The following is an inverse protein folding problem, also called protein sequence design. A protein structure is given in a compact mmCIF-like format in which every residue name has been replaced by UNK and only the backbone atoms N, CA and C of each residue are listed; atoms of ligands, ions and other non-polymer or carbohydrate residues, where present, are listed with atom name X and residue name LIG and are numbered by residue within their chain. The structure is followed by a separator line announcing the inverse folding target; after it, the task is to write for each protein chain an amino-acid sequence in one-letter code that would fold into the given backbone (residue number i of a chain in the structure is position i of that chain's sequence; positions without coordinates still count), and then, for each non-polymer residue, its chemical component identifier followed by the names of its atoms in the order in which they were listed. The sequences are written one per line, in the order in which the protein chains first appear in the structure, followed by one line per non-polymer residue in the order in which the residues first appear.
data_IF_534945704092
#
_entry.id   IF_534945704092
#
_cell.length_a   1.000
_cell.length_b   1.000
_cell.length_c   1.000
_cell.angle_alpha   90.00
_cell.angle_beta   90.00
_cell.angle_gamma   90.00
#
_symmetry.space_group_name_H-M   'P 1'
#
loop_
_entity.id
_entity.type
_entity.pdbx_description
1 polymer ?
#
# COMPACT_ATOMS: atom_id res chain seq x y z
N UNK A 1 -15.76 -3.84 -11.66
CA UNK A 1 -16.43 -2.86 -11.70
C UNK A 1 -16.31 -2.17 -13.30
N UNK A 2 -17.58 -1.27 -13.31
CA UNK A 2 -17.48 -1.11 -15.07
C UNK A 2 -17.03 0.31 -15.57
N UNK A 3 -16.86 0.62 -16.61
CA UNK A 3 -15.87 2.00 -16.83
C UNK A 3 -16.67 3.05 -16.63
N UNK A 4 -18.06 2.73 -16.50
CA UNK A 4 -19.19 4.14 -15.98
C UNK A 4 -18.58 4.57 -14.29
N UNK A 5 -18.56 3.47 -14.08
CA UNK A 5 -18.36 4.20 -12.53
C UNK A 5 -17.02 4.89 -12.06
N UNK A 6 -15.93 3.91 -12.71
CA UNK A 6 -14.50 5.03 -12.77
C UNK A 6 -14.77 6.42 -13.15
N UNK A 7 -15.14 6.46 -14.37
CA UNK A 7 -15.69 8.07 -14.86
C UNK A 7 -16.63 9.01 -14.04
N UNK A 8 -17.05 8.10 -12.96
CA UNK A 8 -17.91 9.09 -11.79
C UNK A 8 -17.11 9.73 -11.14
N UNK A 9 -16.39 8.18 -10.47
CA UNK A 9 -15.43 8.66 -9.40
C UNK A 9 -14.27 10.00 -9.85
N UNK A 10 -13.59 9.36 -11.02
CA UNK A 10 -12.53 10.42 -10.99
C UNK A 10 -13.46 11.79 -11.59
N UNK A 11 -14.61 11.62 -11.81
CA UNK A 11 -15.24 13.26 -12.09
C UNK A 11 -15.42 14.15 -10.72
N UNK A 12 -16.18 13.38 -10.01
CA UNK A 12 -15.86 13.64 -8.07
C UNK A 12 -14.75 14.20 -8.11
N UNK A 13 -13.70 13.69 -8.03
CA UNK A 13 -12.44 14.05 -7.70
C UNK A 13 -11.53 15.42 -7.99
N UNK A 14 -11.85 15.30 -9.63
CA UNK A 14 -11.27 15.92 -10.78
C UNK A 14 -12.00 16.97 -11.24
N UNK A 15 -12.96 16.93 -11.08
CA UNK A 15 -14.00 17.71 -12.41
C UNK A 15 -14.26 17.77 -14.17
N UNK A 16 -14.64 18.36 -14.69
CA UNK A 16 -14.69 17.64 -15.65
C UNK A 16 -15.63 16.57 -16.39
N UNK A 17 -15.85 16.27 -17.57
CA UNK A 17 -16.94 15.50 -17.93
C UNK A 17 -16.32 13.73 -18.63
N UNK A 18 -15.17 13.90 -19.13
CA UNK A 18 -14.18 11.96 -19.28
C UNK A 18 -13.38 12.45 -18.90
N UNK A 19 -12.64 11.53 -18.49
CA UNK A 19 -11.27 11.33 -18.41
C UNK A 19 -10.57 10.39 -19.59
N UNK A 20 -8.96 10.66 -19.89
CA UNK A 20 -8.14 10.13 -20.36
C UNK A 20 -7.95 8.07 -20.43
N UNK A 21 -8.12 7.45 -21.29
CA UNK A 21 -8.32 6.39 -21.10
C UNK A 21 -7.27 5.52 -20.01
N UNK A 22 -6.24 6.48 -20.39
CA UNK A 22 -5.18 5.82 -19.22
C UNK A 22 -4.90 5.94 -17.68
N UNK A 23 -5.66 7.49 -17.11
CA UNK A 23 -6.34 7.66 -16.06
C UNK A 23 -7.12 6.85 -15.56
N UNK A 24 -8.26 6.08 -16.92
CA UNK A 24 -9.31 5.55 -16.13
C UNK A 24 -8.49 4.03 -15.87
N UNK A 25 -7.91 3.54 -16.56
CA UNK A 25 -7.21 2.34 -16.39
C UNK A 25 -6.12 2.49 -14.99
N UNK A 26 -5.69 3.63 -14.12
CA UNK A 26 -5.07 3.69 -13.24
C UNK A 26 -5.41 3.55 -12.12
N UNK A 27 -6.55 4.61 -12.17
CA UNK A 27 -8.06 4.64 -11.10
C UNK A 27 -8.50 3.14 -11.06
N UNK A 28 -8.58 2.60 -12.25
CA UNK A 28 -9.26 0.86 -11.81
C UNK A 28 -8.24 0.55 -10.82
N UNK A 29 -6.60 0.04 -11.21
CA UNK A 29 -5.97 -0.01 -9.72
C UNK A 29 -6.03 0.06 -8.71
N UNK A 30 -6.46 2.28 -8.78
CA UNK A 30 -6.11 2.88 -7.49
C UNK A 30 -7.83 2.05 -6.73
N UNK A 31 -8.65 1.67 -7.48
CA UNK A 31 -10.01 1.33 -6.49
C UNK A 31 -9.73 -0.44 -6.30
N UNK A 32 -8.99 -1.00 -6.42
CA UNK A 32 -8.62 -2.49 -6.59
C UNK A 32 -8.01 -2.38 -5.01
N UNK A 33 -6.98 -1.04 -5.03
CA UNK A 33 -6.07 -1.43 -3.73
C UNK A 33 -5.73 0.40 -3.25
N UNK A 34 -7.06 0.36 -2.38
CA UNK A 34 -6.98 2.28 -1.96
C UNK A 34 -6.15 2.46 -1.07
N UNK A 35 -5.48 0.96 -0.20
CA UNK A 35 -4.98 1.21 0.83
C UNK A 35 -2.72 1.47 0.37
N UNK A 36 -3.14 1.31 -1.16
CA UNK A 36 -1.28 1.43 -1.87
C UNK A 36 -1.52 2.85 -2.64
N UNK A 37 -0.25 3.13 -3.29
CA UNK A 37 0.25 4.10 -3.92
C UNK A 37 0.63 3.23 -5.01
N UNK A 38 -0.96 3.80 -6.20
CA UNK A 38 0.13 2.74 -7.78
C UNK A 38 0.84 3.38 -8.14
N UNK A 39 1.51 2.75 -9.15
CA UNK A 39 2.87 3.04 -9.85
C UNK A 39 2.20 1.90 -11.12
N UNK A 40 2.00 2.41 -12.19
CA UNK A 40 1.37 2.24 -13.50
C UNK A 40 2.34 2.31 -14.42
N UNK A 41 2.88 0.96 -14.65
CA UNK A 41 3.38 1.21 -16.19
C UNK A 41 2.82 2.03 -17.31
N UNK A 42 3.70 2.74 -17.45
CA UNK A 42 3.69 3.36 -19.18
C UNK A 42 4.73 3.51 -20.08
N UNK A 43 5.24 2.43 -20.66
CA UNK A 43 6.32 2.34 -21.99
C UNK A 43 7.41 1.88 -20.75
N UNK A 44 8.58 3.03 -20.50
CA UNK A 44 9.49 2.53 -19.76
C UNK A 44 9.51 3.43 -18.41
N UNK A 45 8.14 3.89 -18.12
CA UNK A 45 7.78 4.38 -16.67
C UNK A 45 6.80 3.58 -15.69
N UNK A 46 7.13 4.03 -14.86
CA UNK A 46 6.15 3.82 -13.80
C UNK A 46 5.57 5.31 -13.44
N UNK A 47 4.43 5.27 -14.17
CA UNK A 47 3.58 6.86 -14.17
C UNK A 47 2.62 6.69 -12.69
N UNK A 48 2.16 8.37 -12.07
CA UNK A 48 1.42 8.21 -10.87
C UNK A 48 0.60 9.50 -11.46
N UNK A 49 -0.26 9.37 -11.16
CA UNK A 49 -1.31 10.82 -11.52
C UNK A 49 -2.18 11.37 -10.64
N UNK A 50 -2.57 12.56 -10.17
CA UNK A 50 -3.44 13.49 -9.69
C UNK A 50 -2.80 13.83 -8.03
N UNK A 51 -3.78 13.76 -7.38
CA UNK A 51 -3.25 13.95 -6.21
C UNK A 51 -1.91 12.48 -5.30
N UNK A 52 -2.23 11.32 -5.87
CA UNK A 52 -0.70 10.58 -5.38
C UNK A 52 0.12 10.87 -6.07
N UNK A 53 0.05 11.45 -7.05
CA UNK A 53 1.49 12.06 -7.85
C UNK A 53 2.07 13.15 -7.85
N UNK A 54 1.40 14.18 -6.77
CA UNK A 54 1.75 15.10 -5.85
C UNK A 54 2.36 14.83 -4.36
N UNK A 55 1.70 13.94 -4.00
CA UNK A 55 2.27 13.24 -2.74
C UNK A 55 3.56 12.52 -3.04
N UNK A 56 3.32 11.58 -3.87
CA UNK A 56 4.75 11.03 -4.06
C UNK A 56 6.17 11.74 -4.73
N UNK A 57 5.55 12.63 -5.33
CA UNK A 57 6.58 13.94 -5.63
C UNK A 57 7.02 14.51 -4.38
N UNK A 58 6.18 14.97 -3.44
CA UNK A 58 7.08 15.14 -1.89
C UNK A 58 7.80 14.10 -1.09
N UNK A 59 7.29 12.82 -0.80
CA UNK A 59 7.90 11.54 -0.60
C UNK A 59 8.79 11.29 -1.04
N UNK A 60 9.31 11.48 -2.57
CA UNK A 60 10.39 10.90 -2.84
C UNK A 60 11.11 11.98 -3.68
N UNK A 61 10.56 13.26 -3.25
CA UNK A 61 11.67 14.51 -4.28
C UNK A 61 11.91 14.23 -6.17
N UNK A 62 10.83 14.04 -5.82
CA UNK A 62 10.31 13.76 -7.56
C UNK A 62 9.81 15.07 -8.59
N UNK A 63 9.81 15.29 -9.93
CA UNK A 63 9.52 16.14 -10.48
C UNK A 63 8.59 16.09 -10.79
N UNK A 64 7.42 16.74 -10.12
CA UNK A 64 5.73 16.78 -10.87
C UNK A 64 5.75 17.70 -12.07
N UNK A 65 4.98 17.14 -13.13
CA UNK A 65 4.83 17.88 -14.03
C UNK A 65 3.03 17.96 -14.48
N UNK A 66 2.65 18.26 -15.20
CA UNK A 66 1.26 18.66 -16.03
C UNK A 66 0.90 17.82 -16.87
N UNK A 67 -0.13 16.73 -16.72
CA UNK A 67 -0.50 16.18 -18.03
C UNK A 67 -2.50 16.46 -18.47
N UNK A 68 -2.94 16.73 -19.95
CA UNK A 68 -4.37 16.81 -20.13
C UNK A 68 -4.82 14.94 -20.19
N UNK A 69 -5.30 15.10 -18.59
CA UNK A 69 -5.71 14.13 -18.22
C UNK A 69 -7.13 13.36 -17.93
N UNK A 70 -7.83 14.52 -18.28
CA UNK A 70 -9.60 14.84 -18.22
C UNK A 70 -9.70 16.21 -19.37
N UNK A 71 -10.78 16.22 -19.38
CA UNK A 71 -11.76 17.32 -20.48
C UNK A 71 -13.11 17.83 -19.25
N UNK A 72 -12.50 19.04 -19.84
CA UNK A 72 -13.56 20.05 -19.05
C UNK A 72 -14.68 20.10 -20.00
N UNK A 73 -16.15 21.08 -18.73
CA UNK A 73 -17.10 20.77 -19.20
C UNK A 73 -17.23 21.70 -20.65
N UNK A 74 -16.02 23.24 -20.33
CA UNK A 74 -16.07 23.48 -21.35
C UNK A 74 -14.95 22.84 -22.96
N UNK A 75 -15.31 22.00 -22.49
CA UNK A 75 -14.26 21.40 -23.84
C UNK A 75 -12.40 21.59 -23.52
N UNK A 76 -11.95 22.25 -22.81
CA UNK A 76 -10.67 22.55 -22.38
C UNK A 76 -10.06 21.28 -21.59
N UNK A 77 -8.81 21.06 -21.64
CA UNK A 77 -8.07 19.91 -21.03
C UNK A 77 -7.63 20.24 -19.64
N UNK A 78 -8.63 19.24 -18.96
CA UNK A 78 -7.54 19.47 -17.13
C UNK A 78 -6.56 19.40 -17.30
N UNK A 79 -5.64 19.80 -16.91
CA UNK A 79 -4.38 19.49 -16.37
C UNK A 79 -4.35 18.62 -15.16
N UNK A 80 -3.95 17.61 -14.91
CA UNK A 80 -3.65 16.64 -13.86
C UNK A 80 -2.19 16.24 -13.43
N UNK A 81 -1.35 17.13 -12.81
CA UNK A 81 -0.53 16.09 -11.97
C UNK A 81 0.22 14.97 -12.20
N UNK A 82 1.52 14.69 -12.49
CA UNK A 82 1.54 13.56 -12.95
C UNK A 82 3.48 13.52 -12.66
N UNK A 83 3.70 11.85 -11.85
CA UNK A 83 5.41 12.23 -11.65
C UNK A 83 5.39 10.79 -12.27
N UNK A 84 6.84 10.39 -12.51
CA UNK A 84 7.45 9.30 -13.00
C UNK A 84 8.65 8.61 -12.77
N UNK A 85 8.26 6.94 -12.40
CA UNK A 85 10.07 6.64 -11.97
C UNK A 85 10.09 6.13 -13.39
N UNK A 86 11.45 5.84 -13.58
CA UNK A 86 12.35 5.08 -14.58
C UNK A 86 12.07 3.69 -14.13
N UNK A 87 11.64 2.60 -15.13
CA UNK A 87 11.90 1.64 -14.91
C UNK A 87 13.39 0.55 -14.98
N UNK A 88 14.01 0.40 -13.93
CA UNK A 88 15.80 -0.05 -13.70
C UNK A 88 16.15 0.71 -12.86
N UNK A 89 15.53 1.98 -11.75
CA UNK A 89 16.10 2.54 -11.11
C UNK A 89 14.62 2.92 -10.00
N UNK A 90 13.93 2.10 -9.98
CA UNK A 90 12.48 2.13 -8.93
C UNK A 90 12.80 1.77 -7.68
N UNK A 91 14.01 0.80 -7.06
CA UNK A 91 14.39 -0.10 -6.07
C UNK A 91 14.42 1.14 -5.35
N UNK A 92 15.23 2.27 -5.43
CA UNK A 92 15.50 3.27 -4.41
C UNK A 92 14.59 3.61 -3.60
N UNK A 93 13.40 4.36 -4.60
CA UNK A 93 12.13 4.88 -4.62
C UNK A 93 11.32 3.87 -3.49
N UNK A 94 11.46 2.81 -4.04
CA UNK A 94 10.33 1.57 -3.42
C UNK A 94 10.72 1.34 -2.14
N UNK A 95 12.13 1.45 -1.74
CA UNK A 95 12.52 0.94 -0.10
C UNK A 95 12.67 2.15 0.41
N UNK A 96 12.17 3.59 0.18
CA UNK A 96 12.14 4.46 0.68
C UNK A 96 10.85 4.58 1.20
N UNK A 97 9.27 4.57 0.20
CA UNK A 97 8.47 3.88 0.67
C UNK A 97 8.01 3.16 1.53
N UNK A 98 8.41 2.06 1.52
CA UNK A 98 8.59 0.56 2.35
C UNK A 98 8.66 1.16 3.54
N UNK A 99 9.96 1.43 4.00
CA UNK A 99 10.52 2.65 5.25
C UNK A 99 9.92 3.18 5.92
N UNK A 100 9.01 4.24 5.00
CA UNK A 100 7.80 4.81 5.71
C UNK A 100 6.45 4.33 5.87
N UNK A 101 6.33 3.54 5.68
CA UNK A 101 5.01 2.42 5.68
C UNK A 101 4.10 2.12 4.44
N UNK A 102 4.46 2.82 3.30
CA UNK A 102 3.54 3.15 2.42
C UNK A 102 3.56 1.42 1.71
N UNK A 103 2.29 1.15 1.29
CA UNK A 103 2.16 -0.16 0.71
C UNK A 103 2.27 0.00 -0.81
N UNK A 104 2.98 -0.56 -2.20
CA UNK A 104 2.91 -0.17 -3.44
C UNK A 104 2.33 -1.31 -4.60
N UNK A 105 1.26 -0.57 -5.05
CA UNK A 105 0.51 -1.46 -6.15
C UNK A 105 1.29 -0.84 -7.48
N UNK A 106 1.77 -2.31 -8.01
CA UNK A 106 2.54 -2.06 -9.33
C UNK A 106 1.53 -2.63 -10.45
N UNK A 107 1.18 -1.92 -11.76
CA UNK A 107 0.43 -2.17 -12.67
C UNK A 107 1.16 -1.88 -13.72
N UNK A 108 1.33 -3.54 -14.07
CA UNK A 108 1.92 -3.64 -15.54
C UNK A 108 1.30 -3.64 -16.80
N UNK A 109 1.83 -3.37 -18.15
CA UNK A 109 1.44 -3.48 -19.25
C UNK A 109 0.95 -5.11 -19.44
N UNK A 110 0.03 -5.45 -20.58
CA UNK A 110 -0.43 -7.04 -20.61
C UNK A 110 -0.29 -6.89 -21.92
N UNK A 111 0.83 -8.10 -22.28
CA UNK A 111 0.86 -8.66 -23.87
C UNK A 111 -0.21 -9.10 -24.10
N UNK A 112 -0.43 -8.98 -25.59
CA UNK A 112 -1.37 -9.23 -26.87
C UNK A 112 -2.44 -8.35 -27.12
N UNK A 113 -2.10 -7.28 -26.80
CA UNK A 113 -2.72 -5.95 -27.92
C UNK A 113 -1.90 -5.77 -28.83
N UNK A 114 -2.42 -5.59 -30.04
CA UNK A 114 -2.32 -5.29 -31.58
C UNK A 114 -1.68 -3.49 -31.34
N UNK A 115 0.03 -3.66 -32.56
CA UNK A 115 0.65 -2.19 -32.33
C UNK A 115 -0.73 -0.99 -32.59
N UNK A 116 -0.42 -0.14 -32.13
CA UNK A 116 -1.41 0.66 -32.13
C UNK A 116 -3.06 0.56 -31.11
N UNK A 117 -2.87 -0.03 -30.97
CA UNK A 117 -3.90 -0.13 -29.50
C UNK A 117 -3.44 0.61 -27.81
N UNK A 118 -4.22 0.98 -27.19
CA UNK A 118 -3.72 1.32 -25.92
C UNK A 118 -3.60 -0.19 -24.74
N UNK A 119 -2.18 -0.04 -24.69
CA UNK A 119 -1.82 -1.49 -23.97
C UNK A 119 -2.76 -1.21 -22.37
N UNK A 120 -3.44 -2.86 -22.36
CA UNK A 120 -4.07 -2.78 -21.16
C UNK A 120 -2.94 -3.03 -19.91
N UNK A 121 -3.20 -2.54 -19.18
CA UNK A 121 -2.67 -2.54 -17.59
C UNK A 121 -4.21 -3.09 -16.96
N UNK A 122 -2.79 -4.08 -15.81
CA UNK A 122 -3.43 -4.83 -14.67
C UNK A 122 -2.25 -4.75 -13.39
N UNK A 123 -3.31 -4.88 -12.35
CA UNK A 123 -2.36 -5.42 -11.26
C UNK A 123 -1.37 -6.30 -11.25
N UNK A 124 -0.31 -6.00 -10.80
CA UNK A 124 0.44 -7.31 -11.34
C UNK A 124 0.86 -7.68 -10.13
N UNK A 125 1.06 -7.12 -9.21
CA UNK A 125 1.64 -7.07 -7.72
C UNK A 125 1.66 -6.01 -7.20
N UNK A 126 1.50 -6.05 -4.93
CA UNK A 126 1.37 -5.42 -4.38
C UNK A 126 2.41 -5.88 -3.38
N UNK A 127 3.66 -4.46 -3.43
CA UNK A 127 4.67 -4.94 -2.49
C UNK A 127 4.77 -4.04 -1.14
N UNK A 128 4.71 -4.73 0.19
CA UNK A 128 4.47 -3.92 1.20
C UNK A 128 5.76 -4.61 2.37
N UNK A 129 5.72 -3.66 3.16
CA UNK A 129 7.28 -3.51 4.23
C UNK A 129 7.25 -5.00 4.88
N UNK A 130 6.41 -6.03 4.51
CA UNK A 130 6.92 -7.32 5.10
C UNK A 130 6.82 -8.25 3.87
N UNK A 131 6.49 -8.14 2.72
CA UNK A 131 6.41 -8.98 2.02
C UNK A 131 7.33 -8.96 0.81
N UNK A 132 8.84 -8.40 0.83
CA UNK A 132 9.44 -7.92 0.16
C UNK A 132 10.52 -9.02 -0.09
N UNK A 133 10.48 -9.73 -1.15
CA UNK A 133 11.55 -10.94 -1.57
C UNK A 133 13.10 -10.56 -1.16
N UNK A 134 13.25 -9.07 -2.01
CA UNK A 134 15.02 -8.28 -1.86
C UNK A 134 15.33 -8.09 -0.79
N UNK A 135 16.26 -8.88 -0.34
CA UNK A 135 16.90 -8.38 1.05
C UNK A 135 17.71 -7.28 0.97
N UNK A 136 18.03 -6.46 0.30
CA UNK A 136 18.77 -5.24 0.51
C UNK A 136 17.51 -4.17 0.33
N UNK A 137 15.97 -4.26 0.03
CA UNK A 137 15.16 -3.45 0.03
C UNK A 137 14.67 -2.98 1.60
N UNK A 138 14.99 -3.72 2.47
CA UNK A 138 14.94 -3.72 3.70
C UNK A 138 15.97 -3.59 4.64
N UNK A 139 16.00 -3.17 6.29
CA UNK A 139 17.07 -2.88 7.50
C UNK A 139 16.82 -4.80 7.84
N UNK A 140 18.09 -4.65 7.51
CA UNK A 140 18.32 -6.78 8.17
C UNK A 140 17.07 -7.13 9.35
N UNK A 141 17.28 -6.34 10.21
CA UNK A 141 16.61 -6.90 11.86
C UNK A 141 15.17 -6.55 11.55
N UNK A 142 14.32 -6.24 10.65
CA UNK A 142 13.10 -6.07 10.17
C UNK A 142 12.30 -6.37 8.73
N UNK A 143 12.67 -7.41 8.30
CA UNK A 143 11.90 -7.96 7.20
C UNK A 143 11.02 -9.23 7.43
N UNK A 144 10.23 -9.48 8.89
CA UNK A 144 9.62 -10.76 9.02
C UNK A 144 7.96 -10.11 8.55
N UNK A 145 7.32 -10.87 8.00
CA UNK A 145 5.63 -10.43 7.62
C UNK A 145 5.27 -11.62 9.12
N UNK A 146 4.70 -10.69 10.15
CA UNK A 146 4.05 -11.57 11.19
C UNK A 146 2.50 -11.62 11.00
N UNK A 147 1.56 -12.81 11.59
CA UNK A 147 0.34 -12.67 11.67
C UNK A 147 0.34 -13.11 13.15
N UNK A 148 -1.05 -12.80 14.13
CA UNK A 148 -1.07 -13.25 15.72
C UNK A 148 -2.87 -13.30 15.63
N UNK A 149 -2.46 -14.28 16.73
CA UNK A 149 -4.14 -14.50 16.83
C UNK A 149 -4.45 -14.71 18.58
N UNK A 150 -5.32 -13.75 19.12
CA UNK A 150 -5.36 -13.60 20.41
C UNK A 150 -7.00 -14.03 21.15
N UNK A 151 -7.12 -14.97 22.03
CA UNK A 151 -8.77 -15.10 22.65
C UNK A 151 -8.04 -15.24 23.98
N UNK A 152 -9.01 -15.61 25.07
CA UNK A 152 -9.03 -15.60 26.31
C UNK A 152 -8.19 -16.42 26.76
N UNK A 153 -8.08 -17.84 26.67
CA UNK A 153 -6.69 -18.10 27.40
C UNK A 153 -5.54 -19.08 26.02
N UNK A 154 -5.70 -18.19 24.82
CA UNK A 154 -4.97 -18.99 23.81
C UNK A 154 -4.46 -17.92 22.97
N UNK A 155 -2.77 -17.80 22.66
CA UNK A 155 -2.70 -17.30 21.76
C UNK A 155 -2.28 -17.92 20.62
N UNK A 156 -1.57 -17.09 19.11
CA UNK A 156 -1.19 -17.88 18.72
C UNK A 156 -0.09 -16.81 17.41
N UNK A 157 0.83 -17.36 17.02
CA UNK A 157 1.99 -16.52 16.13
C UNK A 157 2.20 -17.29 14.64
N UNK A 158 1.84 -17.00 13.85
CA UNK A 158 2.98 -17.15 12.39
C UNK A 158 3.92 -15.83 11.92
N UNK A 159 5.00 -16.27 12.14
CA UNK A 159 6.06 -15.41 11.14
C UNK A 159 6.93 -16.09 10.13
N UNK A 160 7.29 -15.23 8.85
CA UNK A 160 7.42 -15.76 8.01
C UNK A 160 8.52 -14.59 7.37
N UNK A 161 9.66 -15.10 6.90
CA UNK A 161 11.01 -14.82 6.39
C UNK A 161 10.42 -14.91 4.45
N UNK A 162 9.81 -13.93 4.05
CA UNK A 162 9.24 -13.98 2.70
C UNK A 162 10.61 -14.32 1.33
N UNK A 163 12.16 -13.81 1.69
CA UNK A 163 13.07 -14.05 0.64
C UNK A 163 13.60 -15.01 0.87
N UNK A 164 13.45 -15.88 1.99
CA UNK A 164 13.94 -17.02 2.26
C UNK A 164 13.25 -18.22 2.39
N UNK A 165 11.95 -17.70 2.36
CA UNK A 165 10.60 -18.89 2.49
C UNK A 165 10.94 -19.21 4.04
N UNK A 166 11.27 -19.19 5.15
CA UNK A 166 10.95 -19.59 6.26
C UNK A 166 9.76 -18.88 7.28
N UNK A 167 9.53 -20.65 7.91
CA UNK A 167 8.13 -19.91 8.26
C UNK A 167 8.65 -20.44 9.48
N UNK A 168 7.69 -19.60 11.13
CA UNK A 168 8.56 -20.21 12.09
C UNK A 168 6.72 -19.80 12.72
N UNK A 169 5.63 -21.37 13.60
CA UNK A 169 4.31 -20.73 14.09
C UNK A 169 4.92 -21.35 15.68
N UNK A 170 4.08 -20.81 16.58
CA UNK A 170 4.00 -20.79 17.35
C UNK A 170 2.66 -20.82 18.63
N UNK A 171 2.11 -21.46 19.15
CA UNK A 171 1.05 -21.42 20.07
C UNK A 171 1.19 -21.40 21.67
N UNK A 172 0.49 -20.80 21.72
CA UNK A 172 0.30 -20.92 23.90
C UNK A 172 -1.22 -20.79 24.18
N UNK A 173 -1.41 -21.88 25.06
CA UNK A 173 -2.49 -22.14 26.21
C UNK A 173 -2.34 -21.53 27.31
N UNK A 174 -3.60 -21.21 27.59
CA UNK A 174 -3.61 -20.98 29.43
C UNK A 174 -3.63 -19.06 29.74
N UNK A 175 -3.97 -18.78 31.08
CA UNK A 175 -4.15 -17.07 31.52
C UNK A 175 -2.58 -16.27 31.06
N UNK A 176 -1.50 -16.92 30.63
CA UNK A 176 0.03 -16.40 30.33
C UNK A 176 -0.10 -16.49 28.93
N UNK A 177 -0.79 -16.76 28.03
CA UNK A 177 -0.73 -17.05 26.59
C UNK A 177 -0.32 -15.69 25.95
N UNK A 178 -1.46 -14.96 26.30
CA UNK A 178 -1.55 -13.31 25.41
C UNK A 178 0.06 -12.72 25.68
N UNK A 179 0.79 -12.65 27.37
CA UNK A 179 1.54 -12.19 27.42
C UNK A 179 3.16 -12.54 26.87
N UNK A 180 3.01 -14.24 26.82
CA UNK A 180 4.14 -15.05 26.18
C UNK A 180 3.84 -14.47 24.97
N UNK A 181 3.26 -14.01 23.88
CA UNK A 181 3.27 -13.59 22.24
C UNK A 181 3.61 -12.62 22.46
N UNK A 182 2.92 -11.39 23.39
CA UNK A 182 3.94 -9.92 23.39
C UNK A 182 5.57 -10.22 23.64
N UNK A 183 6.21 -10.71 24.52
CA UNK A 183 7.23 -11.00 24.88
C UNK A 183 7.78 -11.62 22.87
N UNK A 184 7.56 -12.49 22.76
CA UNK A 184 7.64 -12.84 21.05
C UNK A 184 7.84 -11.84 19.92
N UNK A 185 6.31 -11.24 19.83
CA UNK A 185 6.60 -10.41 19.30
C UNK A 185 7.68 -8.96 19.58
N UNK A 186 8.31 -8.78 20.53
CA UNK A 186 9.10 -7.54 21.18
C UNK A 186 10.30 -8.34 20.74
N UNK A 187 10.91 -9.84 20.32
CA UNK A 187 11.88 -10.44 20.37
C UNK A 187 11.96 -10.44 18.92
N UNK A 188 10.82 -10.46 18.19
CA UNK A 188 10.72 -11.05 16.41
C UNK A 188 10.96 -9.53 15.87
N UNK A 189 10.00 -8.12 16.74
CA UNK A 189 10.44 -7.25 15.89
C UNK A 189 9.66 -6.91 14.30
N UNK A 190 8.86 -7.62 14.15
CA UNK A 190 8.47 -7.91 12.35
C UNK A 190 8.02 -6.60 11.73
N UNK A 191 8.51 -6.62 10.36
CA UNK A 191 8.54 -5.43 9.23
C UNK A 191 6.94 -5.03 9.42
N UNK A 192 6.35 -6.18 9.20
CA UNK A 192 4.59 -6.32 9.03
C UNK A 192 3.96 -7.37 10.00
N UNK A 193 2.94 -6.79 10.83
CA UNK A 193 1.84 -7.28 11.43
C UNK A 193 0.68 -7.90 11.05
N UNK A 194 0.40 -8.79 11.06
CA UNK A 194 -1.19 -9.04 10.31
C UNK A 194 -2.01 -9.56 12.17
N UNK A 195 -3.88 -9.48 11.93
CA UNK A 195 -4.20 -9.35 13.00
C UNK A 195 -5.53 -9.76 12.65
N UNK A 196 -6.49 -10.10 13.25
CA UNK A 196 -7.89 -10.10 13.56
C UNK A 196 -8.67 -8.91 13.21
N UNK A 197 -9.34 -8.31 12.03
CA UNK A 197 -9.97 -7.06 12.30
C UNK A 197 -10.99 -7.03 13.26
N UNK A 198 -11.49 -8.19 13.94
CA UNK A 198 -12.69 -8.09 14.57
C UNK A 198 -11.68 -7.62 16.03
N UNK A 199 -10.31 -7.91 16.56
CA UNK A 199 -9.49 -7.48 17.65
C UNK A 199 -9.73 -6.45 17.99
N UNK A 200 -10.20 -6.72 19.67
CA UNK A 200 -10.33 -5.19 20.39
C UNK A 200 -8.87 -4.08 20.10
N UNK A 201 -9.27 -2.53 20.04
CA UNK A 201 -8.84 -1.65 20.02
C UNK A 201 -7.62 -1.51 21.23
N UNK A 202 -7.57 -2.14 21.88
CA UNK A 202 -6.68 -1.99 22.79
C UNK A 202 -5.87 -3.14 23.26
N UNK A 203 -6.22 -4.50 22.18
CA UNK A 203 -5.36 -5.36 21.98
C UNK A 203 -4.58 -5.31 20.89
N UNK A 204 -4.94 -4.59 19.62
CA UNK A 204 -4.31 -4.38 18.63
C UNK A 204 -2.95 -2.95 19.24
N UNK A 205 -3.77 -2.16 20.29
CA UNK A 205 -2.58 -1.48 20.83
C UNK A 205 -1.42 -2.15 21.55
N UNK A 206 -1.49 -2.83 22.44
CA UNK A 206 -0.60 -4.23 22.70
C UNK A 206 0.43 -4.59 21.87
N UNK A 207 -0.28 -5.73 21.14
CA UNK A 207 0.33 -6.53 19.75
C UNK A 207 1.45 -5.20 19.25
N UNK A 208 1.10 -4.23 18.70
CA UNK A 208 1.35 -2.80 17.72
C UNK A 208 2.37 -2.48 18.75
N UNK A 209 2.21 -2.33 20.30
CA UNK A 209 3.18 -1.51 21.28
C UNK A 209 4.22 -2.80 21.42
N UNK A 210 4.49 -4.06 21.57
CA UNK A 210 5.11 -4.95 21.49
C UNK A 210 6.15 -5.67 20.46
N UNK A 211 5.62 -5.19 19.51
CA UNK A 211 6.45 -5.18 17.84
C UNK A 211 7.28 -4.31 17.94
N UNK A 212 7.08 -2.86 18.82
CA UNK A 212 7.49 -1.80 18.17
C UNK A 212 6.91 -0.63 16.51
N UNK A 213 5.79 -1.71 16.35
CA UNK A 213 5.04 -0.90 15.26
C UNK A 213 3.86 -0.03 15.54
N UNK A 214 3.14 0.38 16.22
CA UNK A 214 2.28 1.23 16.95
C UNK A 214 3.01 3.05 16.91
N UNK A 215 4.09 2.51 17.57
CA UNK A 215 4.70 4.12 17.95
C UNK A 215 5.61 4.60 16.53
N UNK A 216 5.96 3.93 15.47
CA UNK A 216 6.56 3.86 14.31
C UNK A 216 5.25 4.51 12.98
N UNK A 217 4.28 3.61 13.37
CA UNK A 217 3.05 3.92 12.90
C UNK A 217 2.29 5.60 13.09
N UNK A 218 2.29 5.56 14.56
CA UNK A 218 1.55 6.81 15.01
C UNK A 218 1.88 8.14 14.47
N UNK A 219 3.95 8.13 14.57
CA UNK A 219 5.05 9.03 14.02
C UNK A 219 4.87 9.57 12.37
N UNK A 220 4.60 8.48 11.93
CA UNK A 220 4.62 8.26 10.40
C UNK A 220 3.19 8.81 9.67
N UNK A 221 2.09 8.20 10.50
CA UNK A 221 0.85 8.58 10.21
C UNK A 221 0.46 10.24 10.63
N UNK A 222 0.99 11.09 11.74
CA UNK A 222 1.12 11.95 12.00
C UNK A 222 1.88 13.08 10.91
N UNK A 223 2.80 12.68 10.23
CA UNK A 223 3.78 13.63 8.98
C UNK A 223 2.78 13.20 7.96
N UNK A 224 2.07 12.14 7.74
CA UNK A 224 1.37 11.84 6.45
C UNK A 224 0.12 12.72 6.44
N UNK A 225 -0.31 12.92 7.48
CA UNK A 225 -1.60 13.50 7.65
C UNK A 225 -1.23 15.26 7.68
N UNK A 226 -0.29 15.98 8.21
CA UNK A 226 0.15 17.32 7.93
C UNK A 226 0.98 17.35 6.78
N UNK A 227 1.36 16.05 5.84
CA UNK A 227 1.48 16.76 4.61
C UNK A 227 0.81 16.31 3.55
N UNK A 228 -0.26 15.69 3.41
CA UNK A 228 -1.82 15.45 2.86
C UNK A 228 -2.30 17.17 3.26
N UNK A 229 -2.38 17.83 4.18
CA UNK A 229 -3.11 18.80 4.80
C UNK A 229 -2.45 19.57 4.19
N UNK A 230 -1.32 19.95 3.48
CA UNK A 230 -0.40 20.90 3.42
C UNK A 230 -0.01 20.86 2.19
N UNK A 231 -0.84 19.79 1.28
CA UNK A 231 -1.04 19.33 -0.35
C UNK A 231 -2.46 19.68 -0.67
N UNK A 232 -3.84 19.60 0.39
CA UNK A 232 -4.42 19.82 0.44
C UNK A 232 -5.46 18.50 -0.17
N UNK A 233 -4.56 17.47 0.54
CA UNK A 233 -4.80 16.18 -0.59
C UNK A 233 -5.96 15.37 0.58
N UNK A 234 -6.92 14.17 -0.12
CA UNK A 234 -7.63 13.91 0.88
C UNK A 234 -6.92 12.42 1.54
N UNK A 235 -6.71 12.51 2.77
CA UNK A 235 -5.81 11.23 3.31
C UNK A 235 -6.61 9.64 3.28
N UNK A 236 -6.42 9.24 2.06
CA UNK A 236 -7.00 8.08 0.98
C UNK A 236 -5.71 6.77 1.23
N UNK A 237 -4.30 7.12 1.56
CA UNK A 237 -3.17 5.59 1.36
C UNK A 237 -3.62 5.55 2.93
N UNK A 238 -3.03 4.34 3.47
CA UNK A 238 -2.64 3.54 4.38
C UNK A 238 -1.00 3.48 4.61
N UNK A 239 -0.53 4.34 5.50
CA UNK A 239 0.87 4.26 5.74
C UNK A 239 0.85 3.74 7.33
N UNK A 240 1.22 2.26 7.66
CA UNK A 240 1.14 1.44 8.18
C UNK A 240 1.72 -0.23 8.39
N UNK A 241 2.34 -0.88 9.24
CA UNK A 241 2.90 -2.12 9.49
C UNK A 241 1.90 -3.02 10.24
N UNK A 242 1.20 -2.59 10.86
CA UNK A 242 0.15 -2.86 11.61
C UNK A 242 -1.09 -3.15 10.32
N UNK A 243 -1.58 -4.27 10.08
CA UNK A 243 -2.74 -4.37 8.87
C UNK A 243 -3.81 -5.12 9.50
N UNK A 244 -4.93 -5.47 9.60
CA UNK A 244 -6.26 -6.33 9.87
C UNK A 244 -6.03 -7.60 8.50
N UNK A 245 -6.18 -8.63 8.88
CA UNK A 245 -6.48 -9.89 8.02
C UNK A 245 -7.83 -9.23 7.10
N UNK A 246 -8.30 -9.38 5.95
CA UNK A 246 -9.57 -9.68 5.39
C UNK A 246 -10.06 -10.61 6.00
N UNK A 247 -11.09 -10.21 6.60
CA UNK A 247 -11.97 -11.65 7.36
C UNK A 247 -12.55 -12.35 6.33
N UNK A 248 -12.45 -12.32 4.77
CA UNK A 248 -12.71 -13.41 4.06
C UNK A 248 -11.79 -14.03 3.55
N UNK A 249 -10.49 -13.86 4.46
CA UNK A 249 -9.05 -14.85 4.22
C UNK A 249 -9.53 -16.27 5.04
N UNK A 250 -9.92 -16.01 6.62
CA UNK A 250 -10.34 -17.08 7.34
C UNK A 250 -11.76 -17.93 7.25
N UNK A 251 -12.78 -17.35 5.92
CA UNK A 251 -14.31 -17.99 5.56
C UNK A 251 -13.82 -18.97 4.54
N UNK A 252 -14.29 -20.61 5.34
CA UNK A 252 -14.49 -21.16 5.10
C UNK A 252 -15.38 -21.39 4.38
N UNK A 253 -15.35 -21.41 2.64
CA UNK A 253 -16.93 -21.78 1.88
C UNK A 253 -17.55 -22.87 2.45
#
# INVERSE_FOLDING_TARGET
METHDIQRVLRARYGGVAASDVLIQFARIELERPDALVWMQNGKFFEVYGDPARLLGRLLDLRVAEKPLMTGRDRNPIMLAMTGITIGSEREHLQRLLRMGYRVAIGREVAGERDGTLKARQLAEVVTPGSVFDEDLLDDDRRLLAAVEIGDAHAALAAADVSTGALWCQEWAGDDAAERLLDELARLGPAELLCNADLPRSERERIGGASGITRLEAERGQRHRALCDELGLANSYHVGRLSPLPAWWFGAE
#
